data_IF_105360268221
#
_entry.id   IF_105360268221
#
_cell.length_a   1.000
_cell.length_b   1.000
_cell.length_c   1.000
_cell.angle_alpha   90.00
_cell.angle_beta   90.00
_cell.angle_gamma   90.00
#
_symmetry.space_group_name_H-M   'P 1'
#
loop_
_entity.id
_entity.type
_entity.pdbx_description
1 polymer ?
#
# COMPACT_ATOMS: atom_id res chain seq x y z
N UNK A 1 8.86 8.84 10.58
CA UNK A 1 7.81 9.05 11.42
C UNK A 1 6.95 7.60 11.22
N UNK A 2 6.95 7.14 12.32
CA UNK A 2 5.48 6.29 12.22
C UNK A 2 4.01 6.78 11.75
N UNK A 3 3.40 6.30 10.78
CA UNK A 3 2.16 6.98 11.01
C UNK A 3 1.30 6.08 11.69
N UNK A 4 0.73 6.18 12.84
CA UNK A 4 0.05 5.25 14.03
C UNK A 4 -1.07 5.42 13.19
N UNK A 5 -1.98 6.07 12.35
CA UNK A 5 -3.22 6.35 11.86
C UNK A 5 -2.91 4.86 10.58
N UNK A 6 -2.38 4.74 9.73
CA UNK A 6 -1.97 3.63 8.76
C UNK A 6 -1.54 2.43 9.77
N UNK A 7 -0.82 2.30 10.50
CA UNK A 7 -0.31 1.38 11.38
C UNK A 7 -1.97 0.71 11.86
N UNK A 8 -2.46 1.70 12.76
CA UNK A 8 -3.97 0.87 13.16
C UNK A 8 -4.67 0.28 12.05
N UNK A 9 -5.01 1.17 11.01
CA UNK A 9 -5.46 0.32 9.70
C UNK A 9 -5.15 -0.37 9.35
N UNK A 10 -3.67 -1.06 9.44
CA UNK A 10 -3.74 -2.40 9.13
C UNK A 10 -3.47 -3.54 10.24
N UNK A 11 -3.39 -3.05 11.61
CA UNK A 11 -4.19 -3.70 12.51
C UNK A 11 -5.38 -3.99 12.46
N UNK A 12 -6.42 -3.51 12.23
CA UNK A 12 -7.67 -3.24 12.37
C UNK A 12 -7.96 -4.75 10.79
N UNK A 13 -7.54 -4.29 9.95
CA UNK A 13 -7.56 -5.36 8.50
C UNK A 13 -7.50 -6.32 8.63
N UNK A 14 -5.95 -7.25 9.71
CA UNK A 14 -5.29 -8.17 9.82
C UNK A 14 -6.66 -8.62 10.45
N UNK A 15 -7.03 -7.82 11.82
CA UNK A 15 -7.94 -8.85 12.63
C UNK A 15 -8.94 -9.38 12.42
N UNK A 16 -9.53 -8.49 11.37
CA UNK A 16 -11.10 -8.97 10.61
C UNK A 16 -10.36 -10.42 9.52
N UNK A 17 -9.34 -10.35 8.97
CA UNK A 17 -9.31 -11.26 7.62
C UNK A 17 -8.53 -12.50 8.83
N UNK A 18 -8.27 -12.74 9.61
CA UNK A 18 -7.71 -13.10 10.58
C UNK A 18 -8.93 -14.28 11.27
N UNK A 19 -9.94 -13.78 11.68
CA UNK A 19 -11.35 -14.61 12.09
C UNK A 19 -12.07 -15.14 10.81
N UNK A 20 -11.69 -14.95 9.50
CA UNK A 20 -12.06 -15.66 8.18
C UNK A 20 -11.22 -16.74 8.41
N UNK A 21 -11.53 -17.90 8.44
CA UNK A 21 -10.33 -19.60 8.34
C UNK A 21 -10.03 -19.58 7.37
N UNK A 22 -10.29 -19.35 6.23
CA UNK A 22 -10.35 -19.05 4.58
C UNK A 22 -9.15 -18.05 3.85
N UNK A 23 -9.19 -17.65 5.09
CA UNK A 23 -8.28 -16.40 4.25
C UNK A 23 -6.89 -16.83 4.12
N UNK A 24 -5.37 -17.11 3.73
CA UNK A 24 -4.71 -16.98 3.79
C UNK A 24 -3.63 -15.79 3.46
N UNK A 25 -3.00 -15.20 4.58
CA UNK A 25 -2.71 -13.57 4.76
C UNK A 25 -1.11 -14.15 4.58
N UNK A 26 -0.59 -13.12 3.78
CA UNK A 26 0.80 -12.66 3.47
C UNK A 26 1.70 -12.50 4.35
N UNK A 27 2.79 -13.02 5.17
CA UNK A 27 3.37 -12.80 5.83
C UNK A 27 3.89 -11.11 5.70
N UNK A 28 4.41 -10.66 4.57
CA UNK A 28 4.81 -9.07 4.16
C UNK A 28 3.31 -8.15 4.47
N UNK A 29 2.51 -8.30 4.89
CA UNK A 29 1.21 -7.55 5.20
C UNK A 29 0.87 -7.56 6.68
N UNK A 30 1.72 -8.22 7.69
CA UNK A 30 1.45 -8.60 8.75
C UNK A 30 1.69 -7.21 9.69
N UNK A 31 1.03 -6.84 11.07
CA UNK A 31 1.21 -5.59 11.56
C UNK A 31 2.81 -5.45 11.79
N UNK A 32 3.21 -4.59 11.68
CA UNK A 32 5.20 -4.15 12.31
C UNK A 32 5.58 -4.69 10.77
N UNK A 33 5.14 -5.94 9.98
CA UNK A 33 6.05 -6.04 8.64
C UNK A 33 5.70 -5.37 7.10
N UNK A 34 4.44 -4.92 7.33
CA UNK A 34 4.03 -3.76 6.47
C UNK A 34 4.69 -2.50 6.34
N UNK A 35 5.30 -1.53 5.30
CA UNK A 35 5.93 -0.27 5.74
C UNK A 35 5.00 0.37 4.55
N UNK A 36 3.94 1.04 5.21
CA UNK A 36 3.12 1.99 4.88
C UNK A 36 4.05 3.16 3.37
N UNK A 37 3.75 2.61 1.70
CA UNK A 37 4.26 2.90 1.01
C UNK A 37 3.95 3.21 -0.55
N UNK A 38 4.14 3.87 -1.66
CA UNK A 38 3.13 4.35 -2.78
C UNK A 38 4.29 3.94 -4.13
N UNK A 39 4.19 2.53 -4.47
CA UNK A 39 5.44 2.04 -5.30
C UNK A 39 5.30 3.14 -6.83
N UNK A 40 5.84 3.80 -6.79
CA UNK A 40 6.47 4.60 -8.18
C UNK A 40 6.70 4.06 -9.80
N UNK A 41 7.71 2.88 -9.17
CA UNK A 41 8.23 2.16 -10.67
C UNK A 41 9.27 0.88 -9.96
N UNK A 42 8.35 0.10 -10.91
CA UNK A 42 9.16 -1.50 -11.32
C UNK A 42 9.50 -2.10 -11.77
N UNK A 43 10.41 -2.92 -11.31
CA UNK A 43 11.13 -3.98 -12.71
C UNK A 43 11.89 -3.16 -13.46
N UNK A 44 12.40 -2.28 -13.00
CA UNK A 44 13.73 -1.59 -13.33
C UNK A 44 15.01 -1.71 -13.36
N UNK A 45 15.86 -1.62 -14.80
CA UNK A 45 17.39 -2.36 -14.66
C UNK A 45 17.80 -1.19 -13.81
N UNK A 46 19.19 -2.10 -13.60
CA UNK A 46 20.15 -0.86 -12.97
C UNK A 46 20.47 0.49 -13.09
N UNK A 47 20.47 0.87 -14.58
CA UNK A 47 20.91 2.41 -14.93
C UNK A 47 19.41 2.91 -14.91
N UNK A 48 18.21 2.28 -15.33
CA UNK A 48 16.82 2.74 -15.22
C UNK A 48 16.36 3.72 -13.64
N UNK A 49 16.51 2.53 -12.59
CA UNK A 49 16.86 3.16 -11.06
C UNK A 49 17.31 4.47 -11.23
N UNK A 50 18.66 4.03 -11.25
CA UNK A 50 19.71 5.39 -10.69
C UNK A 50 19.12 6.59 -11.25
N UNK A 51 19.18 6.54 -12.46
CA UNK A 51 17.99 8.27 -13.45
C UNK A 51 16.56 8.68 -12.80
N UNK A 52 15.64 7.30 -12.58
CA UNK A 52 14.30 7.69 -11.47
C UNK A 52 14.34 7.89 -10.26
N UNK A 53 16.12 7.61 -9.41
CA UNK A 53 16.23 8.43 -8.04
C UNK A 53 16.77 9.49 -8.40
N UNK A 54 17.53 9.91 -9.34
CA UNK A 54 17.55 11.76 -9.54
C UNK A 54 16.71 12.58 -9.50
N UNK A 55 15.46 11.46 -10.74
CA UNK A 55 14.11 12.80 -10.98
C UNK A 55 13.66 12.74 -9.69
N UNK A 56 13.10 11.38 -8.89
CA UNK A 56 12.49 11.41 -7.42
C UNK A 56 13.38 12.70 -6.66
N UNK A 57 14.88 12.43 -6.20
CA UNK A 57 15.32 13.88 -5.28
C UNK A 57 14.84 15.38 -5.95
N UNK A 58 14.92 15.37 -7.33
CA UNK A 58 14.81 16.71 -8.13
C UNK A 58 13.45 17.32 -7.50
N UNK A 59 12.37 16.56 -7.64
CA UNK A 59 11.03 17.09 -8.27
C UNK A 59 10.25 16.21 -6.96
N UNK A 60 10.35 15.08 -5.87
CA UNK A 60 9.65 14.49 -5.02
C UNK A 60 9.78 15.73 -3.86
N UNK A 61 7.72 15.63 -3.63
CA UNK A 61 7.42 17.11 -2.20
C UNK A 61 7.06 15.83 -1.47
N UNK A 62 7.24 16.08 0.02
CA UNK A 62 6.36 15.19 0.70
C UNK A 62 4.53 15.75 0.81
N UNK A 63 4.04 14.01 0.62
CA UNK A 63 2.64 14.48 -0.07
C UNK A 63 1.91 14.14 1.02
N UNK A 64 1.14 15.12 1.11
CA UNK A 64 -0.53 15.34 2.49
C UNK A 64 -1.79 14.73 1.61
N UNK A 65 -1.98 14.29 1.65
CA UNK A 65 -3.65 13.44 1.09
C UNK A 65 -4.52 12.93 2.45
N UNK A 66 -5.20 12.87 1.50
CA UNK A 66 -6.40 11.75 2.50
C UNK A 66 -6.90 10.99 1.90
N UNK A 67 -7.15 9.65 2.47
CA UNK A 67 -7.80 8.61 1.68
C UNK A 67 -9.19 8.85 1.44
N UNK A 68 -9.80 9.07 0.09
CA UNK A 68 -11.27 9.01 -0.04
C UNK A 68 -11.53 7.66 -0.60
N UNK A 69 -11.29 6.61 -0.84
CA UNK A 69 -11.66 5.62 -1.64
C UNK A 69 -10.70 4.07 -1.01
N UNK A 70 -11.61 3.07 -0.81
CA UNK A 70 -10.95 1.98 -0.23
C UNK A 70 -11.47 0.27 -1.55
N UNK A 71 -10.30 -0.10 -2.44
CA UNK A 71 -10.97 -1.04 -2.66
C UNK A 71 -10.16 -2.65 -2.37
N UNK A 72 -11.47 -3.83 -2.99
CA UNK A 72 -10.44 -4.85 -2.82
C UNK A 72 -9.95 -5.27 -3.94
N UNK A 73 -9.21 -6.09 -4.80
CA UNK A 73 -9.07 -6.15 -6.31
C UNK A 73 -8.27 -8.05 -6.09
N UNK A 74 -8.20 -8.24 -7.12
CA UNK A 74 -7.29 -9.60 -7.57
C UNK A 74 -5.98 -8.64 -8.07
N UNK A 75 -5.02 -9.79 -8.02
CA UNK A 75 -3.96 -9.12 -8.32
C UNK A 75 -3.09 -10.17 -9.44
N UNK A 76 -2.95 -9.19 -10.22
CA UNK A 76 -2.05 -10.27 -11.56
C UNK A 76 -2.99 -10.94 -12.30
N UNK A 77 -3.89 -10.42 -13.28
CA UNK A 77 -3.91 -9.11 -13.72
C UNK A 77 -4.67 -8.60 -12.44
N UNK A 78 -4.55 -7.37 -12.64
CA UNK A 78 -5.38 -6.19 -11.42
C UNK A 78 -6.77 -6.44 -12.18
N UNK A 79 -7.25 -6.75 -11.39
CA UNK A 79 -9.35 -6.40 -11.30
C UNK A 79 -9.54 -6.10 -10.00
N UNK A 80 -10.85 -4.52 -10.12
CA UNK A 80 -11.05 -4.28 -8.98
C UNK A 80 -12.61 -4.91 -8.47
N UNK A 81 -12.58 -5.99 -7.54
CA UNK A 81 -13.61 -6.83 -6.93
C UNK A 81 -14.87 -5.72 -6.76
N UNK A 82 -14.56 -4.97 -5.69
CA UNK A 82 -15.60 -3.80 -5.05
C UNK A 82 -14.62 -2.14 -4.37
N UNK A 83 -15.64 -1.35 -4.57
CA UNK A 83 -14.82 -0.51 -3.96
C UNK A 83 -15.87 0.43 -2.83
N UNK A 84 -15.11 1.38 -2.30
CA UNK A 84 -16.13 1.83 -1.16
C UNK A 84 -15.61 3.65 -1.03
N UNK A 85 -16.21 4.42 -1.47
CA UNK A 85 -15.93 5.69 -1.28
C UNK A 85 -15.69 5.67 0.02
N UNK A 86 -14.73 6.63 0.75
CA UNK A 86 -14.60 7.09 2.54
C UNK A 86 -15.10 8.50 2.29
N UNK A 87 -16.25 8.42 3.07
CA UNK A 87 -16.60 10.07 3.82
C UNK A 87 -15.84 10.31 4.76
N UNK A 88 -15.67 11.63 4.73
CA UNK A 88 -15.19 12.12 5.96
C UNK A 88 -16.21 12.39 7.67
#
# INVERSE_FOLDING_TARGET
>A
MLNEYLHGLVQEVYDILNDIPEIKQSRYYMPYSWLPHITIGKKLSKDEMVKAFEVLQKYFVPIKASVVYMGLAKTNPYEEIVGFELSD
#
